data_IF_920202130917
#
_entry.id   IF_920202130917
#
_cell.length_a   1.000
_cell.length_b   1.000
_cell.length_c   1.000
_cell.angle_alpha   90.00
_cell.angle_beta   90.00
_cell.angle_gamma   90.00
#
_symmetry.space_group_name_H-M   'P 1'
#
loop_
_entity.id
_entity.type
_entity.pdbx_description
1 polymer ?
#
# COMPACT_ATOMS: atom_id res chain seq x y z
N UNK A 1 52.86 -6.40 -11.70
CA UNK A 1 51.24 -7.10 -12.42
C UNK A 1 50.79 -7.76 -11.17
N UNK A 2 50.32 -7.56 -10.58
CA UNK A 2 49.67 -9.20 -9.19
C UNK A 2 48.39 -9.65 -9.89
N UNK A 3 48.46 -10.42 -9.92
CA UNK A 3 47.07 -11.25 -10.61
C UNK A 3 46.87 -11.86 -9.27
N UNK A 4 45.57 -11.37 -9.28
CA UNK A 4 44.69 -12.05 -7.86
C UNK A 4 43.91 -13.38 -8.57
N UNK A 5 44.47 -14.16 -8.02
CA UNK A 5 43.66 -15.75 -8.41
C UNK A 5 42.61 -15.38 -7.60
N UNK A 6 41.25 -15.91 -8.23
CA UNK A 6 40.24 -16.07 -7.94
C UNK A 6 39.62 -17.70 -7.25
N UNK A 7 39.70 -17.33 -6.08
CA UNK A 7 39.49 -18.93 -5.03
C UNK A 7 37.91 -19.47 -5.87
N UNK A 8 37.88 -20.53 -6.82
CA UNK A 8 36.84 -20.89 -7.29
C UNK A 8 36.35 -22.29 -6.54
N UNK A 9 35.14 -22.03 -5.66
CA UNK A 9 34.46 -23.18 -5.05
C UNK A 9 34.97 -24.96 -5.94
N UNK A 10 35.59 -25.87 -5.30
CA UNK A 10 35.48 -27.10 -5.81
C UNK A 10 34.37 -27.69 -6.22
N UNK A 11 34.04 -28.75 -7.18
CA UNK A 11 32.97 -29.29 -6.99
C UNK A 11 32.69 -30.23 -5.85
N UNK A 12 34.20 -30.93 -5.29
CA UNK A 12 34.12 -31.65 -4.18
C UNK A 12 33.70 -30.97 -2.85
N UNK A 13 33.80 -29.98 -2.60
CA UNK A 13 33.81 -28.82 -1.61
C UNK A 13 32.03 -28.74 -1.17
N UNK A 14 31.42 -28.24 -2.99
CA UNK A 14 29.82 -28.04 -2.84
C UNK A 14 29.42 -28.88 -2.45
N UNK A 15 29.65 -30.38 -3.17
CA UNK A 15 28.81 -31.74 -2.37
C UNK A 15 29.03 -32.27 -1.00
N UNK A 16 30.10 -31.59 -0.22
CA UNK A 16 30.36 -31.89 0.94
C UNK A 16 29.43 -31.28 1.89
N UNK A 17 29.51 -29.34 1.37
CA UNK A 17 27.95 -28.93 2.31
C UNK A 17 27.00 -29.21 1.81
N UNK A 18 26.58 -29.84 0.82
CA UNK A 18 24.97 -30.28 0.23
C UNK A 18 24.96 -31.56 0.99
N UNK A 19 25.69 -32.70 1.46
CA UNK A 19 25.22 -33.40 3.03
C UNK A 19 25.21 -33.25 3.95
N UNK A 20 26.30 -31.91 4.43
CA UNK A 20 26.18 -31.65 5.70
C UNK A 20 24.80 -31.28 5.81
N UNK A 21 24.02 -30.08 5.27
CA UNK A 21 23.06 -29.64 4.99
C UNK A 21 21.40 -30.24 4.96
N UNK A 22 22.11 -31.76 4.51
CA UNK A 22 20.92 -32.79 4.40
C UNK A 22 20.82 -33.67 5.11
N UNK A 23 21.47 -33.80 6.50
CA UNK A 23 21.88 -34.52 7.55
C UNK A 23 21.40 -33.68 8.80
N UNK A 24 21.77 -32.47 8.83
CA UNK A 24 21.50 -31.14 9.87
C UNK A 24 20.50 -30.65 10.00
N UNK A 25 19.63 -30.58 8.29
CA UNK A 25 18.45 -29.76 8.61
C UNK A 25 17.12 -30.39 9.31
N UNK A 26 17.20 -31.06 8.83
CA UNK A 26 16.31 -32.35 9.77
C UNK A 26 15.91 -32.03 11.50
N UNK A 27 16.90 -32.07 11.67
CA UNK A 27 17.00 -32.27 13.70
C UNK A 27 16.65 -30.97 14.10
N UNK A 28 17.32 -30.32 13.27
CA UNK A 28 17.07 -28.53 14.05
C UNK A 28 15.81 -27.66 13.30
N UNK A 29 14.93 -28.25 12.42
CA UNK A 29 13.58 -27.77 11.81
C UNK A 29 13.12 -27.49 13.04
N UNK A 30 12.50 -28.48 14.53
CA UNK A 30 11.71 -28.08 15.33
C UNK A 30 11.82 -27.19 16.62
N UNK A 31 13.33 -26.71 16.33
CA UNK A 31 14.08 -25.80 17.26
C UNK A 31 14.08 -24.45 16.64
N UNK A 32 14.13 -24.34 15.38
CA UNK A 32 14.10 -23.16 14.74
C UNK A 32 12.66 -22.60 13.86
N UNK A 33 12.00 -23.48 13.89
CA UNK A 33 10.76 -23.18 13.61
C UNK A 33 9.81 -21.88 14.28
N UNK A 34 9.62 -21.73 15.81
CA UNK A 34 8.75 -21.16 16.45
C UNK A 34 10.07 -19.40 16.01
N UNK A 35 11.56 -19.44 15.79
CA UNK A 35 12.02 -18.17 15.28
C UNK A 35 11.70 -18.04 14.04
N UNK A 36 11.55 -18.38 13.21
CA UNK A 36 11.15 -18.40 11.76
C UNK A 36 9.78 -17.88 11.69
N UNK A 37 8.84 -18.32 12.58
CA UNK A 37 7.66 -17.71 12.60
C UNK A 37 7.28 -16.43 13.20
N UNK A 38 8.49 -16.35 14.04
CA UNK A 38 8.33 -15.07 14.61
C UNK A 38 8.89 -14.13 13.98
N UNK A 39 10.35 -14.41 12.66
CA UNK A 39 10.56 -13.20 12.06
C UNK A 39 9.97 -13.14 11.24
N UNK A 40 8.89 -14.14 10.78
CA UNK A 40 7.68 -13.69 9.42
C UNK A 40 7.04 -12.68 9.86
N UNK A 41 6.22 -13.28 10.92
CA UNK A 41 5.59 -12.32 11.69
C UNK A 41 6.09 -10.72 11.71
N UNK A 42 7.13 -10.64 12.56
CA UNK A 42 7.71 -9.23 12.73
C UNK A 42 7.81 -8.35 10.93
N UNK A 43 8.11 -9.19 10.23
CA UNK A 43 8.21 -8.87 8.92
C UNK A 43 7.04 -8.38 8.16
N UNK A 44 5.97 -9.20 8.35
CA UNK A 44 4.48 -8.69 7.84
C UNK A 44 4.21 -7.77 8.90
N UNK A 45 4.24 -7.28 10.19
CA UNK A 45 3.52 -6.29 10.47
C UNK A 45 4.46 -4.91 9.97
N UNK A 46 6.01 -5.09 9.78
CA UNK A 46 6.49 -4.00 9.45
C UNK A 46 6.03 -3.18 7.46
N UNK A 47 5.93 -4.61 7.64
CA UNK A 47 5.07 -4.15 6.10
C UNK A 47 3.62 -3.98 5.83
N UNK A 48 3.13 -4.25 7.08
CA UNK A 48 2.02 -3.89 6.73
C UNK A 48 1.63 -2.14 7.52
N UNK A 49 2.40 -1.96 8.55
CA UNK A 49 2.71 -0.57 8.77
C UNK A 49 3.05 0.17 7.74
N UNK A 50 4.42 -0.19 6.99
CA UNK A 50 4.47 0.65 5.85
C UNK A 50 3.43 0.94 4.78
N UNK A 51 2.61 -0.17 4.46
CA UNK A 51 1.18 -0.32 3.65
C UNK A 51 0.28 1.06 4.03
N UNK A 52 0.16 0.43 5.27
CA UNK A 52 -0.89 1.57 6.04
C UNK A 52 -0.26 2.91 6.13
N UNK A 53 0.67 3.41 6.52
CA UNK A 53 1.35 4.69 6.17
C UNK A 53 1.53 5.15 4.82
N UNK A 54 1.89 4.41 3.95
CA UNK A 54 1.49 4.97 2.12
C UNK A 54 -0.08 5.05 1.70
N UNK A 55 -0.74 4.53 2.62
CA UNK A 55 -1.77 4.26 2.36
C UNK A 55 -2.66 5.70 3.21
N UNK A 56 -2.17 6.41 4.05
CA UNK A 56 -2.74 7.39 4.68
C UNK A 56 -3.59 6.59 5.61
N UNK A 57 -4.09 5.48 6.06
CA UNK A 57 -4.84 4.57 7.16
C UNK A 57 -4.58 3.98 8.65
N UNK A 58 -5.15 3.50 9.35
CA UNK A 58 -4.65 2.30 10.36
C UNK A 58 -4.03 1.22 10.11
N UNK A 59 -3.36 0.11 10.46
CA UNK A 59 -3.11 -1.07 10.15
C UNK A 59 -4.17 -1.64 9.97
N UNK A 60 -5.17 -1.87 10.86
CA UNK A 60 -6.79 -2.90 10.95
C UNK A 60 -7.13 -2.26 9.83
N UNK A 61 -7.08 -1.08 9.18
CA UNK A 61 -8.15 -0.77 8.14
C UNK A 61 -7.44 -1.26 6.63
N UNK A 62 -6.42 -1.41 6.59
CA UNK A 62 -5.48 -1.98 5.47
C UNK A 62 -6.75 -3.44 4.57
N UNK A 63 -6.86 -4.14 5.51
CA UNK A 63 -7.63 -5.62 4.69
C UNK A 63 -8.70 -4.73 3.54
N UNK A 64 -9.26 -3.52 3.98
CA UNK A 64 -10.72 -2.81 3.50
C UNK A 64 -9.72 -1.96 2.23
N UNK A 65 -8.70 -1.65 2.23
CA UNK A 65 -7.98 -0.97 1.28
C UNK A 65 -6.54 -2.16 0.24
N UNK A 66 -7.17 -2.85 -0.27
CA UNK A 66 -6.79 -4.31 -1.80
C UNK A 66 -6.76 -3.61 -2.36
N UNK A 67 -5.90 -3.64 -3.26
CA UNK A 67 -5.95 -4.13 -4.85
C UNK A 67 -5.24 -2.20 -5.57
N UNK A 68 -5.22 -2.10 -6.97
CA UNK A 68 -4.50 -1.04 -8.05
C UNK A 68 -5.09 -0.23 -7.52
N UNK A 69 -6.07 0.42 -6.73
CA UNK A 69 -6.90 1.64 -6.69
C UNK A 69 -6.98 2.05 -5.28
N UNK A 70 -6.85 1.01 -4.39
CA UNK A 70 -6.17 0.99 -2.60
C UNK A 70 -6.15 2.35 -2.21
N UNK A 71 -5.21 3.25 -2.76
CA UNK A 71 -4.84 4.35 -2.60
C UNK A 71 -5.84 5.46 -2.66
N UNK A 72 -6.32 5.18 -3.49
CA UNK A 72 -7.60 6.42 -4.18
C UNK A 72 -8.86 6.17 -3.63
N UNK A 73 -8.78 4.66 -3.04
CA UNK A 73 -10.19 4.58 -2.63
C UNK A 73 -10.02 5.19 -0.83
N UNK A 74 -9.09 4.88 -0.70
CA UNK A 74 -8.72 5.35 1.21
C UNK A 74 -8.63 6.58 1.37
N UNK A 75 -8.29 7.34 0.15
CA UNK A 75 -8.54 8.89 0.07
C UNK A 75 -9.92 9.67 0.01
N UNK A 76 -10.30 8.60 -0.95
CA UNK A 76 -11.98 9.19 -1.24
C UNK A 76 -12.57 8.48 0.76
N UNK A 77 -12.37 7.79 0.61
CA UNK A 77 -13.08 7.28 2.16
C UNK A 77 -12.44 8.47 3.16
N UNK A 78 -11.30 9.00 3.67
CA UNK A 78 -11.00 10.10 4.69
C UNK A 78 -11.19 11.56 3.86
N UNK A 79 -11.69 11.79 2.65
CA UNK A 79 -12.42 12.77 2.34
C UNK A 79 -13.96 13.22 2.64
N UNK A 80 -14.20 11.55 2.54
CA UNK A 80 -16.02 11.52 2.93
C UNK A 80 -16.21 12.01 4.52
N UNK A 81 -15.26 11.42 5.50
CA UNK A 81 -15.54 11.37 6.71
C UNK A 81 -15.39 12.50 7.10
N UNK A 82 -14.03 13.50 6.59
CA UNK A 82 -13.83 15.31 6.30
C UNK A 82 -14.93 16.26 6.04
N UNK A 83 -15.67 15.65 4.95
CA UNK A 83 -17.18 16.34 4.29
C UNK A 83 -17.52 16.43 5.39
N UNK A 84 -17.74 15.00 6.20
CA UNK A 84 -19.46 15.14 7.36
C UNK A 84 -19.24 16.45 8.31
N UNK A 85 -18.17 16.90 8.38
CA UNK A 85 -18.08 17.97 8.74
C UNK A 85 -18.72 19.35 8.80
N UNK A 86 -19.01 19.40 7.55
CA UNK A 86 -19.33 20.78 7.35
C UNK A 86 -20.80 19.91 6.83
N UNK A 87 -21.39 18.87 7.14
CA UNK A 87 -23.14 18.69 6.61
C UNK A 87 -24.32 19.47 7.33
N UNK A 88 -24.05 20.32 9.08
CA UNK A 88 -24.35 21.29 9.32
C UNK A 88 -24.66 22.74 9.01
N UNK A 89 -23.48 22.64 8.40
CA UNK A 89 -23.40 24.17 7.74
C UNK A 89 -23.56 24.45 6.15
N UNK A 90 -23.17 23.40 4.96
CA UNK A 90 -23.99 23.57 3.87
C UNK A 90 -23.89 22.15 3.56
N UNK A 91 -25.22 21.18 3.35
CA UNK A 91 -25.77 20.45 2.76
C UNK A 91 -26.05 20.01 1.63
N UNK A 92 -26.08 21.55 1.05
CA UNK A 92 -26.23 21.37 -0.47
C UNK A 92 -24.80 21.61 -1.42
N UNK A 93 -23.90 21.86 -0.47
CA UNK A 93 -22.08 21.40 -0.64
C UNK A 93 -21.94 20.18 -0.82
N UNK A 94 -22.65 19.26 0.44
CA UNK A 94 -21.92 17.81 0.99
C UNK A 94 -22.86 17.32 -0.05
N UNK A 95 -24.36 17.62 -0.46
CA UNK A 95 -25.41 16.22 -1.44
C UNK A 95 -24.38 16.56 -2.62
N UNK A 96 -23.61 17.62 -3.13
CA UNK A 96 -23.77 17.41 -4.45
C UNK A 96 -21.72 17.13 -4.19
N UNK A 97 -21.34 17.26 -3.54
CA UNK A 97 -19.63 16.53 -3.58
C UNK A 97 -19.75 14.75 -2.97
N UNK A 98 -20.54 14.74 -2.83
CA UNK A 98 -21.26 13.28 -2.39
C UNK A 98 -20.76 11.98 -3.62
N UNK A 99 -22.31 13.28 -4.17
CA UNK A 99 -22.26 12.27 -5.68
C UNK A 99 -21.01 12.48 -6.73
N UNK A 100 -20.72 13.40 -6.89
CA UNK A 100 -19.21 13.22 -7.32
C UNK A 100 -18.02 12.42 -6.54
N UNK A 101 -18.19 12.12 -5.50
CA UNK A 101 -17.11 11.64 -4.51
C UNK A 101 -17.46 10.05 -5.29
N UNK A 102 -18.74 9.49 -5.06
CA UNK A 102 -19.38 7.76 -5.48
C UNK A 102 -18.90 7.96 -6.83
N UNK A 103 -19.08 9.09 -7.73
CA UNK A 103 -18.49 9.19 -9.57
C UNK A 103 -16.81 8.60 -9.52
N UNK A 104 -16.32 9.60 -8.72
CA UNK A 104 -15.04 9.08 -8.87
C UNK A 104 -14.70 7.87 -7.81
N UNK A 105 -15.40 6.82 -6.90
CA UNK A 105 -14.73 6.18 -6.47
C UNK A 105 -15.38 5.34 -7.60
N UNK A 106 -16.71 4.87 -8.00
CA UNK A 106 -17.26 3.49 -9.45
C UNK A 106 -15.81 4.47 -10.18
N UNK A 107 -15.17 5.45 -10.54
CA UNK A 107 -14.36 5.21 -12.33
C UNK A 107 -13.07 4.56 -11.66
N UNK A 108 -12.27 4.78 -10.06
CA UNK A 108 -11.34 3.42 -10.17
C UNK A 108 -11.65 2.28 -9.71
N UNK A 109 -12.85 1.70 -9.36
CA UNK A 109 -13.31 0.56 -9.91
C UNK A 109 -13.16 0.10 -10.58
N UNK A 110 -14.05 0.58 -12.34
CA UNK A 110 -13.65 0.71 -13.52
C UNK A 110 -12.35 0.81 -14.10
N UNK A 111 -11.41 1.73 -13.54
CA UNK A 111 -9.82 1.57 -14.05
C UNK A 111 -9.42 0.02 -13.88
N UNK A 112 -10.00 -0.52 -12.62
CA UNK A 112 -9.17 -1.96 -12.34
C UNK A 112 -9.49 -2.71 -13.22
N UNK A 113 -10.19 -2.89 -14.18
CA UNK A 113 -10.39 -3.73 -15.34
C UNK A 113 -9.77 -3.24 -16.14
N UNK A 114 -9.15 -2.34 -16.25
CA UNK A 114 -8.51 -1.96 -17.90
C UNK A 114 -7.17 -1.89 -17.96
N UNK A 115 -6.52 -2.16 -19.13
CA UNK A 115 -5.39 -2.59 -19.52
C UNK A 115 -4.03 -1.39 -18.65
N UNK A 116 -3.22 -1.51 -18.21
CA UNK A 116 -2.25 -0.83 -17.62
C UNK A 116 -1.93 0.91 -17.63
N UNK A 117 -1.55 1.04 -19.02
CA UNK A 117 -2.19 2.13 -19.69
C UNK A 117 -2.53 3.19 -19.05
N UNK A 118 -4.13 2.55 -20.28
CA UNK A 118 -5.79 3.24 -19.06
C UNK A 118 -5.89 3.62 -17.89
N UNK A 119 -5.47 2.54 -17.32
CA UNK A 119 -5.90 2.36 -15.76
C UNK A 119 -5.00 3.80 -15.25
N UNK A 120 -3.73 3.60 -15.29
CA UNK A 120 -2.80 4.70 -15.04
C UNK A 120 -3.25 5.97 -15.38
N UNK A 121 -4.00 6.42 -16.42
CA UNK A 121 -4.60 7.41 -17.28
C UNK A 121 -5.93 8.08 -16.55
N UNK A 122 -6.75 6.87 -15.86
CA UNK A 122 -7.93 6.80 -15.21
C UNK A 122 -7.46 7.31 -13.23
N UNK A 123 -6.28 6.50 -13.07
CA UNK A 123 -5.80 6.99 -11.84
C UNK A 123 -5.50 8.31 -11.56
N UNK A 124 -4.55 8.73 -12.68
CA UNK A 124 -4.22 9.98 -12.48
C UNK A 124 -5.11 11.38 -12.60
N UNK A 125 -6.12 10.99 -13.60
CA UNK A 125 -7.33 12.08 -13.64
C UNK A 125 -8.35 12.21 -12.35
N UNK A 126 -8.67 10.90 -11.79
CA UNK A 126 -9.10 10.68 -10.47
C UNK A 126 -8.62 11.71 -9.37
N UNK A 127 -7.32 11.35 -9.48
CA UNK A 127 -6.21 11.59 -8.32
C UNK A 127 -6.34 13.34 -8.26
N UNK A 128 -6.27 14.15 -9.51
CA UNK A 128 -6.48 15.18 -9.94
C UNK A 128 -7.97 15.87 -9.44
N UNK A 129 -8.72 15.26 -9.86
CA UNK A 129 -10.26 15.60 -9.33
C UNK A 129 -10.24 15.85 -7.76
N UNK A 130 -9.99 14.82 -7.12
CA UNK A 130 -10.13 14.62 -6.11
C UNK A 130 -8.78 15.39 -5.33
N UNK A 131 -7.96 16.33 -5.83
CA UNK A 131 -7.29 17.50 -5.33
C UNK A 131 -7.80 18.45 -5.43
N UNK A 132 -8.41 18.74 -6.31
CA UNK A 132 -9.17 20.16 -6.12
C UNK A 132 -10.88 19.85 -5.17
N UNK A 133 -11.13 19.18 -5.04
CA UNK A 133 -12.45 18.82 -4.09
C UNK A 133 -11.81 18.58 -2.84
N UNK A 134 -10.49 18.55 -2.29
CA UNK A 134 -9.60 18.72 -1.12
C UNK A 134 -9.59 20.07 -1.11
N UNK A 135 -9.11 20.82 -2.18
CA UNK A 135 -8.62 22.30 -1.85
C UNK A 135 -9.90 22.78 -1.65
N UNK A 136 -11.28 22.53 -2.45
CA UNK A 136 -12.08 23.16 -1.87
C UNK A 136 -12.90 23.02 -0.34
N UNK A 137 -12.70 21.67 -0.08
CA UNK A 137 -13.21 21.29 1.54
C UNK A 137 -12.26 22.11 2.37
N UNK A 138 -11.02 22.11 2.18
CA UNK A 138 -10.16 22.66 2.94
C UNK A 138 -10.34 24.23 3.15
N UNK A 139 -10.77 25.03 1.67
CA UNK A 139 -10.83 26.39 2.05
C UNK A 139 -12.88 26.92 2.74
N UNK A 140 -13.54 25.72 2.58
CA UNK A 140 -14.53 26.11 3.03
C UNK A 140 -14.35 25.52 4.85
N UNK A 141 -13.83 24.67 5.31
CA UNK A 141 -13.14 24.43 6.88
C UNK A 141 -12.53 25.50 7.42
N UNK A 142 -12.09 26.54 6.49
CA UNK A 142 -11.33 27.65 6.69
C UNK A 142 -9.52 27.59 7.34
N UNK A 143 -9.20 26.02 6.53
CA UNK A 143 -8.00 25.62 5.98
C UNK A 143 -7.29 26.58 4.94
N UNK A 144 -6.04 27.48 5.18
CA UNK A 144 -5.61 28.47 4.08
C UNK A 144 -4.71 27.08 3.24
N UNK A 145 -4.81 27.23 1.78
CA UNK A 145 -4.05 26.51 1.22
C UNK A 145 -2.21 26.65 1.56
N UNK A 146 -2.08 26.07 1.39
CA UNK A 146 -0.65 25.83 1.79
C UNK A 146 0.70 26.29 0.51
N UNK A 147 1.15 27.28 0.83
CA UNK A 147 2.01 28.11 -0.18
C UNK A 147 3.22 27.16 -0.75
#
# INVERSE_FOLDING_TARGET
>A
MARRKGGGLTPSKAKNLVSVAKVVVPALIPVLAPFAARAAAAVGDRVDHFRARRLGVPVDELTRYSGRGARLHARAAGFAEALEQLRAADREYVAVTETRLHQLVAAVRAAERMPAARRKAAHRAVSTDLDALEAELLRRLGVPPSA
#
